data_IF_411050763201
#
_entry.id   IF_411050763201
#
_cell.length_a   1.000
_cell.length_b   1.000
_cell.length_c   1.000
_cell.angle_alpha   90.00
_cell.angle_beta   90.00
_cell.angle_gamma   90.00
#
_symmetry.space_group_name_H-M   'P 1'
#
loop_
_entity.id
_entity.type
_entity.pdbx_description
1 polymer ?
#
# COMPACT_ATOMS: atom_id res chain seq x y z
N UNK A 1 -6.32 -0.08 20.02
CA UNK A 1 -5.28 -0.16 18.60
C UNK A 1 -6.32 1.19 17.95
N UNK A 2 -5.18 2.35 17.76
CA UNK A 2 -5.91 3.44 16.94
C UNK A 2 -5.66 3.62 15.03
N UNK A 3 -6.21 3.18 14.69
CA UNK A 3 -6.05 3.86 13.26
C UNK A 3 -6.51 4.91 12.20
N UNK A 4 -5.67 5.61 11.65
CA UNK A 4 -5.86 6.25 10.80
C UNK A 4 -5.95 6.16 9.71
N UNK A 5 -6.91 6.46 8.70
CA UNK A 5 -6.98 6.59 6.93
C UNK A 5 -6.84 7.71 6.39
N UNK A 6 -5.76 8.16 5.71
CA UNK A 6 -6.33 8.93 4.71
C UNK A 6 -5.94 8.45 3.01
N UNK A 7 -6.71 9.12 2.45
CA UNK A 7 -7.20 8.26 1.02
C UNK A 7 -8.19 6.68 0.92
N UNK A 8 -9.14 7.34 1.06
CA UNK A 8 -10.55 6.14 1.31
C UNK A 8 -10.93 5.62 -0.43
N UNK A 9 -9.49 5.41 -1.23
CA UNK A 9 -9.59 4.46 -2.22
C UNK A 9 -9.97 3.32 -2.18
N UNK A 10 -9.69 1.89 -2.61
CA UNK A 10 -9.84 0.64 -2.60
C UNK A 10 -8.95 0.23 -1.97
N UNK A 11 -7.91 0.73 -1.79
CA UNK A 11 -6.67 0.44 -0.67
C UNK A 11 -6.91 1.27 0.50
N UNK A 12 -7.33 2.03 0.98
CA UNK A 12 -7.58 2.18 1.98
C UNK A 12 -8.96 1.95 2.49
N UNK A 13 -10.05 1.79 1.58
CA UNK A 13 -11.60 1.10 2.11
C UNK A 13 -10.62 -0.68 2.40
N UNK A 14 -9.89 -1.31 1.97
CA UNK A 14 -9.68 -2.25 1.77
C UNK A 14 -9.15 -2.70 3.69
N UNK A 15 -7.70 -1.70 3.94
CA UNK A 15 -7.66 -1.43 5.28
C UNK A 15 -8.76 -1.02 6.39
N UNK A 16 -9.88 0.08 5.93
CA UNK A 16 -10.72 0.02 6.66
C UNK A 16 -11.43 -1.02 7.01
N UNK A 17 -12.23 -2.34 6.17
CA UNK A 17 -12.88 -3.46 6.12
C UNK A 17 -12.09 -4.30 7.32
N UNK A 18 -10.46 -4.44 6.61
CA UNK A 18 -9.60 -5.54 7.31
C UNK A 18 -9.47 -4.97 8.54
N UNK A 19 -9.38 -3.78 9.63
CA UNK A 19 -9.55 -3.41 10.76
C UNK A 19 -10.85 -3.28 11.75
N UNK A 20 -12.09 -3.28 10.78
CA UNK A 20 -13.47 -3.12 11.45
C UNK A 20 -14.21 -4.08 11.78
N UNK A 21 -14.98 -3.78 12.74
CA UNK A 21 -15.57 -5.08 13.34
C UNK A 21 -16.46 -6.18 12.90
N UNK A 22 -16.54 -5.74 11.23
CA UNK A 22 -16.87 -6.99 10.18
C UNK A 22 -15.97 -7.99 10.11
N UNK A 23 -14.80 -8.16 10.38
CA UNK A 23 -13.76 -9.22 10.08
C UNK A 23 -13.19 -9.26 11.99
N UNK A 24 -13.97 -9.38 12.75
CA UNK A 24 -13.26 -9.80 14.22
C UNK A 24 -12.37 -8.99 14.54
N UNK A 25 -12.21 -7.75 14.19
CA UNK A 25 -11.06 -6.61 14.44
C UNK A 25 -11.91 -5.48 15.20
N UNK A 26 -11.90 -5.25 16.49
CA UNK A 26 -12.15 -3.78 17.53
C UNK A 26 -10.56 -2.86 17.40
N UNK A 27 -10.50 -1.77 16.01
CA UNK A 27 -9.36 -1.23 15.84
C UNK A 27 -10.65 0.59 16.38
N UNK A 28 -10.10 1.07 16.88
CA UNK A 28 -10.76 2.40 16.66
C UNK A 28 -10.07 2.89 15.10
N UNK A 29 -10.99 3.34 13.83
CA UNK A 29 -10.49 3.72 12.97
C UNK A 29 -11.29 5.06 12.77
N UNK A 30 -10.25 6.21 12.34
CA UNK A 30 -10.45 7.29 11.37
C UNK A 30 -9.97 7.38 10.56
N UNK A 31 -11.67 8.03 9.38
CA UNK A 31 -10.89 8.32 7.71
C UNK A 31 -10.76 9.62 7.39
N UNK A 32 -10.46 10.14 6.61
CA UNK A 32 -10.08 11.26 6.29
C UNK A 32 -9.69 10.95 4.34
N UNK A 33 -10.31 11.81 3.74
CA UNK A 33 -9.88 11.86 1.68
C UNK A 33 -10.49 12.93 1.67
N UNK A 34 -9.65 13.71 1.16
CA UNK A 34 -9.75 14.72 0.30
C UNK A 34 -11.06 14.95 -0.50
N UNK A 35 -11.79 14.33 -0.95
CA UNK A 35 -13.28 14.19 -1.49
C UNK A 35 -14.26 14.41 0.18
N UNK A 36 -14.73 15.24 0.05
CA UNK A 36 -15.55 15.42 1.02
C UNK A 36 -16.86 14.50 1.32
N UNK A 37 -17.18 13.72 0.32
CA UNK A 37 -18.00 13.04 0.18
C UNK A 37 -17.65 11.37 0.85
N UNK A 38 -16.25 11.27 0.63
CA UNK A 38 -15.85 10.19 1.81
C UNK A 38 -15.33 10.11 3.21
N UNK A 39 -14.69 11.41 3.20
CA UNK A 39 -14.14 12.13 4.34
C UNK A 39 -15.38 11.77 5.23
N UNK A 40 -15.03 11.44 6.59
CA UNK A 40 -15.80 11.17 8.02
C UNK A 40 -15.38 12.05 8.89
N UNK A 41 -13.38 12.40 8.62
CA UNK A 41 -13.14 12.96 9.97
C UNK A 41 -11.80 14.49 9.27
N UNK A 42 -11.69 15.21 9.75
CA UNK A 42 -11.00 16.47 9.56
C UNK A 42 -9.51 15.51 10.01
N UNK A 43 -8.10 15.56 8.77
CA UNK A 43 -6.92 15.86 8.72
C UNK A 43 -6.28 15.99 10.39
N UNK A 44 -6.78 16.64 11.24
CA UNK A 44 -6.30 17.25 12.40
C UNK A 44 -6.83 15.88 13.84
N UNK A 45 -7.65 14.99 13.23
CA UNK A 45 -9.02 14.30 14.10
C UNK A 45 -7.87 12.95 13.57
N UNK A 46 -7.35 12.70 12.37
CA UNK A 46 -7.53 11.54 11.90
C UNK A 46 -5.44 11.59 12.22
N UNK A 47 -4.88 12.32 12.26
CA UNK A 47 -3.63 12.40 12.70
C UNK A 47 -3.75 12.20 14.15
N UNK A 48 -4.03 13.28 14.68
CA UNK A 48 -3.96 13.35 16.20
C UNK A 48 -4.34 12.21 17.66
N UNK A 49 -5.52 11.51 16.91
CA UNK A 49 -6.00 10.60 17.98
C UNK A 49 -5.82 9.11 16.99
N UNK A 50 -4.58 8.88 16.05
CA UNK A 50 -4.36 7.52 15.61
C UNK A 50 -2.76 6.90 16.10
N UNK A 51 -2.48 5.87 16.51
CA UNK A 51 -1.25 5.45 16.16
C UNK A 51 -0.39 5.21 15.24
N UNK A 52 -1.32 4.45 14.01
CA UNK A 52 -0.79 4.28 12.90
C UNK A 52 -1.91 4.93 12.02
N UNK A 53 -0.93 5.56 10.60
CA UNK A 53 -1.61 5.95 9.93
C UNK A 53 -1.36 5.24 8.48
N UNK A 54 -2.09 4.72 7.82
CA UNK A 54 -2.18 4.31 6.55
C UNK A 54 -2.25 5.57 5.76
N UNK A 55 -1.36 5.55 4.46
CA UNK A 55 -1.74 6.43 3.75
C UNK A 55 -1.68 5.97 2.32
N UNK A 56 -2.71 6.02 1.46
CA UNK A 56 -3.19 5.50 0.42
C UNK A 56 -3.92 6.26 -0.38
N UNK A 57 -2.67 7.51 -1.11
CA UNK A 57 -3.28 8.29 -2.38
C UNK A 57 -2.33 7.80 -3.76
N UNK A 58 -2.83 8.47 -4.65
CA UNK A 58 -2.73 8.26 -6.24
C UNK A 58 -1.60 8.77 -6.22
N UNK A 59 -0.81 7.91 -7.06
CA UNK A 59 0.45 8.80 -7.53
C UNK A 59 0.39 7.86 -9.41
N UNK A 60 -0.03 8.73 -9.93
CA UNK A 60 -0.55 8.88 -11.32
C UNK A 60 0.69 9.17 -12.01
N UNK A 61 1.20 8.44 -13.17
CA UNK A 61 2.25 9.10 -14.43
C UNK A 61 2.28 10.30 -14.60
N UNK A 62 3.72 10.98 -15.39
CA UNK A 62 3.66 11.97 -15.91
C UNK A 62 3.60 11.29 -17.23
N UNK A 63 3.36 12.59 -18.09
CA UNK A 63 3.97 12.61 -19.49
C UNK A 63 5.04 11.63 -20.45
N UNK A 64 6.32 12.02 -19.33
CA UNK A 64 7.50 11.38 -19.16
C UNK A 64 7.33 10.21 -18.97
N UNK A 65 6.34 9.26 -18.54
CA UNK A 65 6.66 8.11 -17.81
C UNK A 65 7.40 8.17 -16.47
N UNK A 66 7.33 9.21 -15.65
CA UNK A 66 8.09 9.36 -14.80
C UNK A 66 6.62 9.54 -13.40
N UNK A 67 6.72 9.25 -12.38
CA UNK A 67 5.86 8.52 -11.49
C UNK A 67 5.92 10.24 -11.02
N UNK A 68 4.49 10.53 -10.43
CA UNK A 68 4.25 11.83 -9.68
C UNK A 68 3.87 11.48 -8.46
N UNK A 69 4.77 11.88 -7.45
CA UNK A 69 4.60 11.96 -6.07
C UNK A 69 4.23 13.34 -5.55
N UNK A 70 3.26 14.31 -6.45
CA UNK A 70 3.06 15.50 -5.39
C UNK A 70 2.01 15.80 -4.50
N UNK A 71 0.90 14.37 -4.88
CA UNK A 71 0.23 14.33 -3.93
C UNK A 71 0.45 13.66 -2.56
N UNK A 72 1.18 12.24 -2.67
CA UNK A 72 2.00 11.99 -1.51
C UNK A 72 2.93 13.27 -0.53
N UNK A 73 3.54 13.85 -1.41
CA UNK A 73 4.58 15.17 -0.78
C UNK A 73 3.34 16.36 -0.29
N UNK A 74 2.06 16.81 -0.80
CA UNK A 74 1.28 17.16 0.02
C UNK A 74 0.33 16.48 0.84
N UNK A 75 0.53 15.41 1.07
CA UNK A 75 -0.41 15.12 2.27
C UNK A 75 0.53 14.99 3.46
N UNK A 76 1.94 14.29 3.00
CA UNK A 76 3.08 14.12 4.12
C UNK A 76 3.38 15.48 4.88
N UNK A 77 3.09 16.96 4.00
CA UNK A 77 3.32 17.98 4.16
C UNK A 77 2.61 18.59 5.92
N UNK A 78 1.08 18.26 4.92
CA UNK A 78 -0.49 18.77 5.80
C UNK A 78 0.02 17.92 6.99
N UNK A 79 0.08 16.59 7.40
CA UNK A 79 0.08 15.56 8.40
C UNK A 79 1.38 16.26 9.04
N UNK A 80 2.34 16.36 8.87
CA UNK A 80 4.08 17.43 9.53
C UNK A 80 3.15 18.69 10.23
N UNK A 81 2.52 19.45 9.36
CA UNK A 81 2.19 20.65 9.91
C UNK A 81 0.93 20.08 10.99
N UNK A 82 0.03 19.11 11.21
CA UNK A 82 -1.02 19.22 12.30
C UNK A 82 -1.01 18.27 13.03
N UNK A 83 0.04 17.15 13.32
CA UNK A 83 0.68 16.10 13.86
C UNK A 83 1.35 16.63 15.92
N UNK A 84 0.65 16.20 16.45
CA UNK A 84 1.27 16.54 18.07
C UNK A 84 1.72 15.06 18.80
N UNK A 85 0.98 14.27 18.14
CA UNK A 85 0.94 12.98 18.41
C UNK A 85 2.30 11.66 17.93
N UNK A 86 2.66 12.61 16.74
CA UNK A 86 4.00 11.19 16.61
C UNK A 86 3.53 10.05 15.62
N UNK A 87 2.39 9.84 15.38
CA UNK A 87 1.63 8.71 14.51
C UNK A 87 2.86 7.91 13.90
N UNK A 88 2.99 6.82 13.23
CA UNK A 88 3.61 5.98 12.02
C UNK A 88 2.51 6.40 11.15
N UNK A 89 3.24 6.54 9.94
CA UNK A 89 3.14 6.96 8.80
C UNK A 89 3.40 5.53 7.94
N UNK A 90 2.60 4.67 7.59
CA UNK A 90 2.48 3.50 6.65
C UNK A 90 2.35 3.95 5.07
N UNK A 91 3.04 4.21 4.55
CA UNK A 91 3.21 4.62 3.13
C UNK A 91 2.80 3.56 2.45
N UNK A 92 1.87 3.18 1.73
CA UNK A 92 1.29 2.20 0.44
C UNK A 92 0.84 2.45 -0.81
N UNK A 93 1.06 3.82 -1.33
CA UNK A 93 1.02 4.35 -2.12
C UNK A 93 2.37 3.46 -3.23
N UNK A 94 2.56 3.34 -4.33
CA UNK A 94 3.62 2.87 -5.06
C UNK A 94 4.21 3.61 -5.48
N UNK A 95 5.64 3.49 -5.25
CA UNK A 95 6.49 4.64 -5.61
C UNK A 95 8.14 3.61 -6.04
N UNK A 96 8.93 4.70 -6.53
CA UNK A 96 10.21 4.35 -6.97
C UNK A 96 11.03 3.80 -5.48
N UNK A 97 11.86 3.32 -6.42
CA UNK A 97 12.97 2.63 -5.17
C UNK A 97 13.71 4.33 -4.52
N UNK A 98 14.45 4.56 -3.38
CA UNK A 98 14.39 5.80 -2.62
C UNK A 98 13.67 6.75 -2.43
N UNK A 99 12.62 6.82 -3.09
CA UNK A 99 11.28 8.07 -2.23
C UNK A 99 11.19 7.86 -1.13
N UNK A 100 10.72 7.22 -0.09
CA UNK A 100 10.34 6.82 1.42
C UNK A 100 11.41 7.59 2.23
N UNK A 101 12.56 7.22 1.25
CA UNK A 101 14.12 7.70 2.23
C UNK A 101 13.95 9.57 2.28
N UNK A 102 13.42 9.49 0.64
CA UNK A 102 13.73 11.40 -0.08
C UNK A 102 12.72 11.99 0.79
N UNK A 103 11.28 11.12 1.52
CA UNK A 103 10.41 12.04 2.01
C UNK A 103 10.98 11.87 3.57
N UNK A 104 11.14 10.74 4.15
CA UNK A 104 12.33 10.60 5.68
C UNK A 104 13.15 12.11 5.88
N UNK A 105 13.64 12.20 4.87
CA UNK A 105 14.77 12.83 4.76
C UNK A 105 13.99 14.70 4.66
N UNK A 106 13.04 15.26 4.05
CA UNK A 106 12.08 15.60 3.95
C UNK A 106 11.51 16.01 4.96
N UNK A 107 10.82 15.62 5.99
CA UNK A 107 10.08 15.78 6.71
C UNK A 107 10.75 14.50 8.39
N UNK A 108 11.56 14.79 8.53
CA UNK A 108 12.24 14.48 9.98
C UNK A 108 11.39 14.22 10.84
N UNK A 109 10.54 15.00 11.01
CA UNK A 109 9.86 14.82 12.40
C UNK A 109 8.87 13.77 12.37
N UNK A 110 8.90 13.11 10.99
CA UNK A 110 7.58 11.79 10.92
C UNK A 110 8.10 10.48 11.07
N UNK A 111 7.26 9.34 11.51
CA UNK A 111 7.86 8.14 11.51
C UNK A 111 7.48 7.96 10.11
N UNK A 112 7.88 7.21 9.38
CA UNK A 112 7.84 7.24 7.85
C UNK A 112 8.11 5.45 8.14
N UNK A 113 7.18 4.40 7.45
CA UNK A 113 7.00 3.18 7.40
C UNK A 113 6.84 3.08 5.63
N UNK A 114 7.68 2.61 4.75
CA UNK A 114 6.98 1.96 3.66
C UNK A 114 6.23 0.53 3.87
N UNK A 115 4.49 0.46 3.57
CA UNK A 115 4.12 -0.76 3.64
C UNK A 115 3.81 -1.02 2.38
N UNK A 116 4.15 -1.97 1.27
CA UNK A 116 3.58 -1.51 -0.23
C UNK A 116 2.06 -2.73 -0.11
N UNK A 117 1.37 -2.10 -1.06
CA UNK A 117 0.41 -3.30 -1.45
C UNK A 117 0.01 -4.02 -2.65
N UNK A 118 -0.69 -5.47 -2.35
CA UNK A 118 -0.64 -6.36 -3.63
C UNK A 118 -2.07 -6.65 -4.02
N UNK A 119 -2.42 -5.57 -3.91
CA UNK A 119 -4.50 -5.99 -4.16
C UNK A 119 -4.79 -5.97 -5.12
N UNK A 120 -5.42 -6.84 -5.84
CA UNK A 120 -6.33 -6.38 -6.96
C UNK A 120 -7.59 -5.43 -6.81
N UNK A 121 -7.70 -4.88 -7.74
CA UNK A 121 -8.88 -3.55 -7.46
C UNK A 121 -10.38 -4.45 -6.66
N UNK A 122 -10.51 -5.60 -7.61
CA UNK A 122 -11.83 -5.97 -7.90
C UNK A 122 -12.07 -7.07 -6.09
N UNK A 123 -10.93 -7.52 -5.76
CA UNK A 123 -10.53 -8.35 -4.40
C UNK A 123 -10.05 -7.61 -3.34
N UNK A 124 -9.50 -6.20 -3.28
CA UNK A 124 -8.83 -5.56 -2.63
C UNK A 124 -9.37 -6.23 -1.08
N UNK A 125 -10.42 -6.28 -0.79
CA UNK A 125 -10.69 -6.50 0.51
C UNK A 125 -10.46 -8.13 1.48
N UNK A 126 -10.80 -9.25 0.23
CA UNK A 126 -10.34 -10.27 0.43
C UNK A 126 -8.99 -10.57 0.19
N UNK A 127 -8.27 -9.80 -0.38
CA UNK A 127 -6.78 -10.41 -0.76
C UNK A 127 -6.22 -8.90 0.12
N UNK A 128 -6.38 -8.13 0.65
CA UNK A 128 -5.87 -7.87 2.01
C UNK A 128 -5.81 -8.47 3.33
N UNK A 129 -7.28 -8.95 3.81
CA UNK A 129 -7.29 -10.25 4.89
C UNK A 129 -6.04 -11.58 4.87
N UNK A 130 -6.68 -11.72 3.18
CA UNK A 130 -5.84 -13.27 3.31
C UNK A 130 -4.23 -13.08 2.26
N UNK A 131 -3.56 -11.75 2.82
CA UNK A 131 -2.26 -11.50 2.13
C UNK A 131 -1.21 -12.83 2.98
N UNK A 132 -0.44 -13.49 2.45
CA UNK A 132 0.60 -14.41 2.47
C UNK A 132 1.90 -13.75 3.23
N UNK A 133 1.78 -12.28 2.91
CA UNK A 133 2.71 -11.43 3.62
C UNK A 133 3.02 -10.49 3.27
N UNK A 134 3.41 -9.81 4.81
CA UNK A 134 3.69 -8.02 4.97
C UNK A 134 4.98 -8.09 4.55
N UNK A 135 4.96 -6.24 3.88
CA UNK A 135 6.49 -5.72 3.93
C UNK A 135 6.54 -4.72 4.20
N UNK A 136 7.38 -4.78 5.18
CA UNK A 136 7.80 -3.10 5.70
C UNK A 136 9.10 -2.83 5.80
N UNK A 137 8.96 -1.65 5.57
CA UNK A 137 10.87 -0.64 4.74
C UNK A 137 10.91 0.58 5.44
N UNK A 138 11.76 0.57 6.23
CA UNK A 138 11.70 1.70 7.03
C UNK A 138 12.92 1.66 8.37
N UNK A 139 13.32 2.60 9.18
CA UNK A 139 13.54 2.56 10.64
C UNK A 139 13.33 1.25 11.30
N UNK A 140 14.27 0.88 11.90
CA UNK A 140 14.03 -0.65 12.34
C UNK A 140 12.89 -0.27 13.78
N UNK A 141 13.32 0.19 14.37
CA UNK A 141 12.35 0.73 15.58
C UNK A 141 10.84 1.12 15.29
N UNK A 142 10.31 1.99 14.24
CA UNK A 142 9.21 1.92 13.74
C UNK A 142 8.65 0.80 12.99
N UNK A 143 9.29 0.24 11.89
CA UNK A 143 9.09 -1.15 11.72
C UNK A 143 8.41 -2.34 12.34
N UNK A 144 9.56 -2.49 13.16
CA UNK A 144 9.16 -3.66 14.55
C UNK A 144 7.77 -3.19 15.22
N UNK A 145 7.49 -2.10 15.49
CA UNK A 145 6.04 -1.63 16.25
C UNK A 145 4.86 -1.80 14.75
N UNK A 146 5.34 -1.78 14.10
CA UNK A 146 4.33 -1.73 12.79
C UNK A 146 4.17 -3.34 12.35
N UNK A 147 5.23 -4.29 12.43
CA UNK A 147 5.23 -5.70 12.90
C UNK A 147 4.19 -5.91 13.82
N UNK A 148 4.49 -5.69 14.87
CA UNK A 148 3.53 -5.57 16.41
C UNK A 148 2.15 -6.11 16.01
N UNK A 149 1.61 -4.46 15.32
CA UNK A 149 0.26 -3.80 14.77
C UNK A 149 -0.17 -5.17 13.78
N UNK A 150 0.70 -5.86 12.79
CA UNK A 150 0.55 -7.05 12.15
C UNK A 150 0.35 -7.79 12.18
N UNK A 151 0.86 -8.56 13.29
CA UNK A 151 0.93 -9.67 14.10
C UNK A 151 -0.24 -9.48 15.00
N UNK A 152 -0.47 -8.40 15.59
CA UNK A 152 -1.98 -8.35 16.43
C UNK A 152 -2.93 -8.63 15.92
N UNK A 153 -3.09 -7.98 14.37
CA UNK A 153 -4.30 -8.02 13.52
C UNK A 153 -4.39 -9.71 12.72
N UNK A 154 -3.61 -10.12 12.15
CA UNK A 154 -3.36 -11.30 11.62
C UNK A 154 -2.56 -12.40 11.96
N UNK A 155 -2.84 -12.34 13.36
CA UNK A 155 -2.28 -13.44 14.15
C UNK A 155 -0.06 -13.43 14.11
N UNK A 156 0.07 -14.21 15.30
CA UNK A 156 1.66 -14.44 15.14
C UNK A 156 2.33 -14.95 14.30
N UNK A 157 1.79 -15.85 13.67
CA UNK A 157 2.61 -16.66 12.54
C UNK A 157 2.38 -16.03 11.39
N UNK A 158 1.50 -14.52 11.33
CA UNK A 158 1.92 -14.07 9.63
C UNK A 158 3.55 -13.74 9.17
N UNK A 159 3.61 -14.32 7.82
CA UNK A 159 4.94 -13.65 7.68
C UNK A 159 5.18 -12.20 7.47
N UNK A 160 6.42 -11.52 8.29
CA UNK A 160 7.15 -10.34 7.95
C UNK A 160 8.10 -10.41 7.43
N UNK A 161 8.13 -9.42 6.47
CA UNK A 161 9.70 -9.10 5.75
C UNK A 161 9.98 -7.04 6.54
N UNK A 162 10.89 -7.46 7.49
CA UNK A 162 11.03 -6.31 8.08
C UNK A 162 12.74 -5.43 7.22
N UNK A 163 12.53 -5.22 6.58
CA UNK A 163 13.32 -4.26 5.89
C UNK A 163 13.81 -2.74 5.58
N UNK A 164 14.82 -2.30 4.80
CA UNK A 164 14.72 -0.67 4.52
C UNK A 164 14.05 -0.57 3.56
N UNK A 165 13.88 1.41 3.32
CA UNK A 165 13.11 1.20 2.45
C UNK A 165 13.15 1.06 0.64
N UNK A 166 14.35 0.90 0.35
CA UNK A 166 14.89 0.95 -0.86
C UNK A 166 14.56 -0.29 -1.51
N UNK A 167 14.56 -1.68 -0.19
CA UNK A 167 14.34 -3.16 -0.66
C UNK A 167 12.90 -2.95 -0.60
N UNK A 168 12.36 -2.43 0.22
CA UNK A 168 10.80 -2.82 -0.09
C UNK A 168 10.22 -1.85 -1.38
N UNK A 169 10.56 -0.97 -1.45
CA UNK A 169 10.03 -0.73 -2.89
C UNK A 169 10.42 -1.48 -4.05
N UNK A 170 11.61 -1.39 -4.04
CA UNK A 170 11.75 -2.59 -5.01
C UNK A 170 10.95 -3.73 -4.92
N UNK A 171 10.73 -4.45 -3.82
CA UNK A 171 10.03 -5.80 -3.90
C UNK A 171 8.53 -5.07 -4.91
N UNK A 172 7.75 -3.60 -3.93
CA UNK A 172 6.59 -3.52 -5.11
C UNK A 172 6.90 -3.35 -6.27
N UNK A 173 7.57 -2.97 -7.04
CA UNK A 173 8.54 -2.86 -8.08
C UNK A 173 8.13 -3.98 -9.16
N UNK A 174 9.18 -5.02 -8.75
CA UNK A 174 9.66 -6.58 -9.11
C UNK A 174 8.05 -6.92 -9.01
N UNK A 175 6.90 -6.77 -8.09
CA UNK A 175 6.23 -7.75 -8.72
C UNK A 175 5.19 -6.79 -9.47
N UNK A 176 5.11 -5.70 -9.35
CA UNK A 176 4.28 -4.81 -10.60
C UNK A 176 4.75 -5.47 -12.17
N UNK A 177 6.29 -5.17 -12.41
CA UNK A 177 6.86 -5.12 -13.67
C UNK A 177 6.56 -6.68 -14.10
N UNK A 178 6.79 -7.59 -12.97
CA UNK A 178 6.73 -9.46 -13.26
C UNK A 178 5.08 -9.25 -14.16
N UNK A 179 4.13 -9.50 -12.87
CA UNK A 179 3.09 -9.19 -13.77
C UNK A 179 2.66 -8.62 -15.13
N UNK A 180 3.13 -6.99 -15.58
CA UNK A 180 3.23 -6.50 -17.04
C UNK A 180 3.61 -7.32 -17.86
N UNK A 181 5.02 -7.80 -17.59
CA UNK A 181 5.76 -8.48 -18.43
C UNK A 181 5.17 -9.86 -18.75
N UNK A 182 4.08 -10.61 -17.77
CA UNK A 182 3.28 -11.57 -18.11
C UNK A 182 2.53 -11.62 -18.95
N UNK A 183 1.92 -10.16 -18.54
CA UNK A 183 0.57 -10.05 -19.68
C UNK A 183 1.18 -9.70 -20.76
N UNK A 184 2.31 -9.04 -21.38
CA UNK A 184 2.93 -8.71 -22.34
C UNK A 184 3.25 -10.31 -23.11
N UNK A 185 3.75 -10.73 -22.52
CA UNK A 185 4.66 -12.04 -22.87
C UNK A 185 3.33 -13.07 -23.36
N UNK A 186 1.84 -13.06 -22.86
CA UNK A 186 0.57 -14.04 -23.01
C UNK A 186 -0.12 -13.44 -24.22
N UNK A 187 0.42 -12.02 -24.41
CA UNK A 187 -0.60 -11.60 -25.93
C UNK A 187 0.59 -11.43 -26.69
N UNK A 188 2.02 -11.31 -26.78
CA UNK A 188 2.94 -12.27 -28.08
C UNK A 188 2.22 -13.61 -28.16
N UNK A 189 2.13 -14.34 -27.46
CA UNK A 189 2.54 -16.04 -27.75
C UNK A 189 0.51 -15.73 -28.10
N UNK A 190 -0.30 -15.45 -27.57
CA UNK A 190 -1.49 -15.35 -28.59
C UNK A 190 -1.79 -15.31 -29.67
N UNK A 191 -1.02 -13.82 -30.42
CA UNK A 191 -0.42 -13.71 -31.89
C UNK A 191 0.29 -14.86 -32.66
N UNK A 192 0.72 -15.43 -31.83
CA UNK A 192 1.91 -16.32 -32.72
C UNK A 192 0.98 -17.59 -32.91
N UNK A 193 -0.20 -18.36 -31.82
CA UNK A 193 -1.15 -18.78 -32.01
C UNK A 193 -1.92 -18.87 -32.73
N UNK A 194 -2.90 -17.65 -32.96
CA UNK A 194 -3.47 -17.20 -34.00
C UNK A 194 -2.89 -17.62 -35.22
N UNK A 195 -1.58 -17.33 -35.92
CA UNK A 195 -0.78 -17.34 -37.11
C UNK A 195 -0.48 -18.34 -36.98
N UNK A 196 -0.05 -20.02 -36.33
CA UNK A 196 -0.13 -20.72 -36.43
C UNK A 196 -0.95 -22.01 -36.56
N UNK A 197 -2.44 -21.28 -36.04
CA UNK A 197 -3.51 -21.85 -36.10
C UNK A 197 -3.89 -23.21 -34.73
N UNK A 198 -2.77 -23.01 -33.69
CA UNK A 198 -2.94 -23.76 -32.25
C UNK A 198 -4.42 -23.05 -31.87
N UNK A 199 -4.64 -24.24 -30.88
CA UNK A 199 -6.01 -24.31 -30.20
C UNK A 199 -5.16 -23.57 -28.84
N UNK A 200 -5.60 -21.97 -28.76
CA UNK A 200 -5.38 -21.18 -27.47
C UNK A 200 -5.51 -21.55 -26.38
N UNK A 201 -6.95 -22.26 -25.79
CA UNK A 201 -7.48 -22.57 -24.77
C UNK A 201 -6.59 -23.97 -24.50
N UNK A 202 -6.68 -24.54 -25.35
CA UNK A 202 -5.77 -26.06 -25.04
C UNK A 202 -4.08 -25.76 -24.87
N UNK A 203 -3.58 -24.55 -25.41
CA UNK A 203 -2.48 -24.27 -25.14
C UNK A 203 -2.16 -23.46 -23.84
N UNK A 204 -3.38 -22.97 -23.79
CA UNK A 204 -2.55 -21.89 -22.49
C UNK A 204 -2.81 -23.33 -20.72
N UNK A 205 -4.28 -24.19 -21.29
CA UNK A 205 -4.42 -25.07 -20.22
C UNK A 205 -2.59 -26.19 -19.99
N UNK A 206 -2.53 -26.36 -21.18
CA UNK A 206 -0.97 -27.16 -21.21
C UNK A 206 0.30 -26.17 -20.86
N UNK A 207 -0.29 -24.97 -20.61
CA UNK A 207 1.13 -24.00 -19.87
C UNK A 207 1.35 -24.17 -18.72
N UNK A 208 -0.16 -23.68 -17.74
CA UNK A 208 -0.54 -22.91 -16.71
C UNK A 208 -0.38 -24.94 -15.62
#
# INVERSE_FOLDING_TARGET
>A
MKIGIIGKGFVGSAVQFAFSPNTGCDAQIKVYDKDPAKAIHSIDEVVNDSDFLFLSVPTPSNPDGSINLDVVDSVLADINEVQKTKPIVLLRSTMVPGSSKKFQKKYPQLNIVFNPEFLTERSANFDFINQSRFILGGDEKNVKKCSELFRWRFGSTIPIIETDYETAELIKYMNNCFLAAKVSFMNEMRLVSDKCGADWEMAIEGFI
#
